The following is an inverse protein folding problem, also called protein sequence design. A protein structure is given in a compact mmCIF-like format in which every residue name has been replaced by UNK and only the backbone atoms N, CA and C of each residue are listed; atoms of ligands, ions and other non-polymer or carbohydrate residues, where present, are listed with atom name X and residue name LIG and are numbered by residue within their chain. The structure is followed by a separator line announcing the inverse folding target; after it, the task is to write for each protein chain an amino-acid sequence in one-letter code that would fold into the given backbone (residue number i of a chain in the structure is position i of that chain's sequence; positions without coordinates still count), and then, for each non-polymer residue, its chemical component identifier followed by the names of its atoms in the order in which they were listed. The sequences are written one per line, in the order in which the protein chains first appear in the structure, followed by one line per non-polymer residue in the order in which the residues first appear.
data_IF_993210781993
#
_entry.id   IF_993210781993
#
_cell.length_a   1.000
_cell.length_b   1.000
_cell.length_c   1.000
_cell.angle_alpha   90.00
_cell.angle_beta   90.00
_cell.angle_gamma   90.00
#
_symmetry.space_group_name_H-M   'P 1'
#
loop_
_entity.id
_entity.type
_entity.pdbx_description
1 polymer ?
#
# COMPACT_ATOMS: atom_id res chain seq x y z
N UNK A 1 -40.43 -38.98 25.53
CA UNK A 1 -39.66 -38.12 25.97
C UNK A 1 -38.43 -38.06 24.64
N UNK A 2 -38.72 -36.72 24.15
CA UNK A 2 -38.33 -36.51 23.19
C UNK A 2 -37.73 -35.17 23.11
N UNK A 3 -36.18 -34.80 23.20
CA UNK A 3 -35.49 -33.30 23.48
C UNK A 3 -35.19 -33.19 22.35
N UNK A 4 -35.63 -32.14 21.64
CA UNK A 4 -34.94 -31.30 20.38
C UNK A 4 -33.75 -30.53 20.83
N UNK A 5 -32.55 -30.82 20.58
CA UNK A 5 -31.40 -30.14 20.55
C UNK A 5 -31.55 -28.84 19.22
N UNK A 6 -31.56 -27.43 20.48
CA UNK A 6 -31.56 -26.42 19.98
C UNK A 6 -30.53 -26.01 18.80
N UNK A 7 -30.64 -26.41 17.67
CA UNK A 7 -28.98 -25.87 16.67
C UNK A 7 -29.31 -24.36 16.97
N UNK A 8 -28.39 -23.65 17.34
CA UNK A 8 -28.12 -22.20 17.30
C UNK A 8 -27.57 -22.25 16.30
N UNK A 9 -27.87 -21.32 15.55
CA UNK A 9 -27.02 -20.63 14.15
C UNK A 9 -26.23 -20.51 14.19
N UNK A 10 -24.64 -21.20 13.44
CA UNK A 10 -23.56 -21.14 13.41
C UNK A 10 -23.26 -19.44 12.93
N UNK A 11 -22.99 -18.58 13.50
CA UNK A 11 -22.40 -17.30 13.02
C UNK A 11 -21.81 -17.80 11.77
N UNK A 12 -21.53 -16.66 10.53
CA UNK A 12 -21.29 -16.59 9.39
C UNK A 12 -19.70 -16.80 9.54
N UNK A 13 -18.91 -17.60 9.32
CA UNK A 13 -17.19 -17.57 9.07
C UNK A 13 -17.01 -16.31 8.23
N UNK A 14 -16.76 -15.12 9.02
CA UNK A 14 -16.11 -14.03 8.50
C UNK A 14 -15.03 -14.06 7.57
N UNK A 15 -15.54 -14.23 5.91
CA UNK A 15 -14.88 -14.39 4.74
C UNK A 15 -13.27 -13.41 5.10
N UNK A 16 -11.84 -14.13 5.47
CA UNK A 16 -10.74 -13.26 5.37
C UNK A 16 -10.43 -13.13 4.11
N UNK A 17 -9.95 -12.08 3.24
CA UNK A 17 -9.18 -11.93 2.30
C UNK A 17 -7.55 -11.99 2.84
N UNK A 18 -6.98 -12.59 1.55
CA UNK A 18 -5.48 -12.50 1.94
C UNK A 18 -4.98 -11.52 0.64
N UNK A 19 -4.15 -10.44 1.69
CA UNK A 19 -3.72 -9.45 0.53
C UNK A 19 -2.11 -9.76 0.42
N UNK A 20 -1.71 -9.69 -0.41
CA UNK A 20 0.01 -9.19 -1.13
C UNK A 20 0.43 -7.86 -0.85
N UNK A 21 1.73 -7.82 -0.59
CA UNK A 21 2.10 -6.50 -0.37
C UNK A 21 3.50 -6.82 -0.33
N UNK A 22 3.88 -5.65 -1.16
CA UNK A 22 5.78 -5.68 -1.75
C UNK A 22 5.98 -4.51 -1.96
N UNK A 23 6.67 -4.33 -1.07
CA UNK A 23 7.11 -2.87 -0.32
C UNK A 23 8.58 -2.95 0.35
N UNK A 24 8.68 -1.75 0.83
CA UNK A 24 9.40 -1.62 1.68
C UNK A 24 9.15 -1.94 3.31
N UNK A 25 9.68 -2.93 4.40
CA UNK A 25 9.41 -2.90 5.38
C UNK A 25 9.95 -2.93 6.91
N UNK A 26 10.11 -2.08 7.65
CA UNK A 26 10.96 -1.78 8.58
C UNK A 26 11.08 -3.48 9.11
N UNK A 27 12.91 -3.69 9.37
CA UNK A 27 12.99 -5.24 9.68
C UNK A 27 13.93 -4.50 11.39
N UNK A 28 13.37 -4.88 12.27
CA UNK A 28 14.34 -4.48 13.56
C UNK A 28 15.61 -5.10 13.15
N UNK A 29 16.72 -4.94 13.05
CA UNK A 29 18.11 -5.34 13.10
C UNK A 29 18.19 -5.74 14.50
N UNK A 30 18.49 -6.39 15.06
CA UNK A 30 18.82 -6.71 16.56
C UNK A 30 20.12 -6.54 17.23
N UNK A 31 21.20 -6.14 16.83
CA UNK A 31 22.55 -5.85 16.51
C UNK A 31 22.92 -5.05 16.66
N UNK A 32 22.45 -3.20 15.66
CA UNK A 32 22.67 -2.17 15.95
C UNK A 32 22.44 -1.13 15.91
N UNK A 33 22.05 -0.26 17.20
CA UNK A 33 21.28 0.63 17.37
C UNK A 33 21.79 2.15 16.02
N UNK A 34 23.03 2.28 16.04
CA UNK A 34 23.27 3.24 14.82
C UNK A 34 22.85 2.86 13.52
N UNK A 35 23.08 1.59 13.21
CA UNK A 35 22.56 1.51 11.67
C UNK A 35 21.01 1.41 11.91
N UNK A 36 20.15 0.85 13.13
CA UNK A 36 18.96 1.18 12.89
C UNK A 36 18.35 2.64 12.88
N UNK A 37 18.96 3.39 13.77
CA UNK A 37 18.65 5.42 13.86
C UNK A 37 18.75 5.20 11.72
N UNK A 38 20.43 5.16 11.78
CA UNK A 38 20.66 5.18 9.88
C UNK A 38 19.13 4.88 9.44
N UNK A 39 18.85 4.04 9.42
CA UNK A 39 17.90 3.60 8.20
C UNK A 39 16.73 4.10 8.61
N UNK A 40 16.10 3.97 9.86
CA UNK A 40 14.98 4.94 9.80
C UNK A 40 15.00 6.80 9.66
N UNK A 41 16.19 7.04 9.37
CA UNK A 41 16.66 8.31 9.19
C UNK A 41 16.30 8.69 7.69
N UNK A 42 16.64 7.37 6.85
CA UNK A 42 16.87 7.15 5.45
C UNK A 42 15.60 6.68 4.84
N UNK A 43 14.30 6.00 5.42
CA UNK A 43 13.51 5.23 5.39
C UNK A 43 12.18 6.00 5.64
N UNK A 44 12.46 6.12 6.71
CA UNK A 44 11.42 6.80 7.87
C UNK A 44 10.17 7.59 7.16
N UNK A 45 8.88 7.94 7.34
CA UNK A 45 8.27 9.02 6.49
C UNK A 45 7.63 9.51 7.57
N UNK A 46 7.54 9.43 9.29
CA UNK A 46 6.67 9.94 9.86
C UNK A 46 7.67 10.09 11.42
N UNK A 47 7.32 11.34 11.96
CA UNK A 47 8.02 12.18 13.39
C UNK A 47 6.80 12.73 13.58
N UNK A 48 6.01 11.54 14.70
CA UNK A 48 4.84 11.50 14.86
C UNK A 48 4.94 12.85 16.68
N UNK A 49 5.76 12.71 17.05
CA UNK A 49 6.32 13.51 18.65
C UNK A 49 7.18 14.16 18.26
N UNK A 50 7.55 14.75 16.85
CA UNK A 50 8.55 15.51 16.84
C UNK A 50 9.66 15.98 17.46
N UNK A 51 10.66 14.59 17.79
CA UNK A 51 11.77 14.60 18.51
C UNK A 51 13.36 13.92 17.38
N UNK A 52 12.94 14.55 15.71
CA UNK A 52 13.97 14.10 14.53
C UNK A 52 14.31 13.21 14.42
N UNK A 53 13.48 12.18 15.30
CA UNK A 53 14.04 10.63 14.80
C UNK A 53 12.51 9.84 14.15
N UNK A 54 12.22 9.78 12.25
CA UNK A 54 11.30 8.96 12.02
C UNK A 54 10.72 7.25 12.57
N UNK A 55 9.82 7.63 12.49
CA UNK A 55 8.83 6.32 13.32
C UNK A 55 9.40 5.21 12.75
N UNK A 56 9.71 4.11 13.70
CA UNK A 56 10.21 2.59 13.14
C UNK A 56 9.31 1.71 12.32
N UNK A 57 8.62 2.90 10.98
CA UNK A 57 7.46 2.32 10.29
C UNK A 57 8.04 2.87 8.71
N UNK A 58 8.49 1.78 8.15
CA UNK A 58 8.69 1.90 6.11
C UNK A 58 7.51 2.65 5.22
N UNK A 59 7.78 2.53 4.17
CA UNK A 59 6.10 2.74 3.21
C UNK A 59 5.51 1.38 3.33
N UNK A 60 5.91 0.41 3.32
CA UNK A 60 4.85 -0.69 3.22
C UNK A 60 4.56 -0.86 4.45
N UNK A 61 4.85 -0.62 5.68
CA UNK A 61 4.12 -0.80 7.10
C UNK A 61 2.59 0.17 6.64
N UNK A 62 3.17 1.22 5.88
CA UNK A 62 1.61 2.26 6.33
C UNK A 62 0.77 2.34 4.73
N UNK A 63 1.41 1.26 4.39
CA UNK A 63 0.69 1.35 2.97
C UNK A 63 -0.67 0.12 3.16
N UNK A 64 0.36 -0.59 4.46
CA UNK A 64 -0.38 -1.47 5.08
C UNK A 64 -1.70 -1.37 5.94
N UNK A 65 -1.05 -0.47 6.74
CA UNK A 65 -1.78 0.29 8.01
C UNK A 65 -2.92 1.41 7.56
N UNK A 66 -2.77 1.98 6.07
CA UNK A 66 -4.53 2.37 4.94
C UNK A 66 -5.08 1.23 4.60
N UNK A 67 -4.22 0.19 4.55
CA UNK A 67 -5.21 -0.83 3.87
C UNK A 67 -5.55 -1.76 5.24
N UNK A 68 -5.57 -1.57 6.21
CA UNK A 68 -5.89 -2.47 7.63
C UNK A 68 -7.48 -2.79 7.44
N UNK A 69 -7.62 -3.93 7.82
CA UNK A 69 -9.32 -4.08 8.12
C UNK A 69 -9.35 -5.41 9.03
N UNK A 70 -10.24 -6.13 9.83
CA UNK A 70 -9.87 -7.17 10.42
C UNK A 70 -10.57 -8.19 9.56
N UNK A 71 -11.09 -7.95 8.50
CA UNK A 71 -11.99 -9.15 7.34
C UNK A 71 -10.34 -9.34 6.36
N UNK A 72 -8.65 -9.19 6.81
CA UNK A 72 -7.78 -9.07 5.70
C UNK A 72 -6.76 -9.63 6.39
N UNK A 73 -5.56 -10.60 5.74
CA UNK A 73 -4.70 -11.31 5.96
C UNK A 73 -4.12 -10.81 5.53
N UNK A 74 -2.93 -9.72 6.05
CA UNK A 74 -1.83 -9.45 4.76
C UNK A 74 -0.56 -10.19 4.90
N UNK A 75 0.15 -10.71 3.84
CA UNK A 75 1.22 -10.85 3.61
C UNK A 75 2.72 -10.26 2.91
N UNK A 76 3.85 -9.72 3.55
CA UNK A 76 4.32 -8.93 3.93
C UNK A 76 5.71 -9.47 2.55
N UNK A 77 5.83 -9.24 1.49
CA UNK A 77 7.24 -9.82 0.28
C UNK A 77 7.91 -8.71 0.05
N UNK A 78 9.02 -8.73 1.61
CA UNK A 78 10.14 -7.07 1.97
C UNK A 78 10.58 -6.95 0.27
N UNK A 79 11.26 -5.97 -0.04
CA UNK A 79 12.12 -5.63 -1.08
C UNK A 79 13.05 -5.00 0.13
N UNK A 80 14.19 -5.71 -0.01
CA UNK A 80 15.60 -5.75 0.46
C UNK A 80 16.46 -4.93 -0.23
N UNK A 81 17.58 -4.24 0.74
CA UNK A 81 18.60 -3.24 0.48
C UNK A 81 19.47 -4.04 -0.45
N UNK A 82 19.83 -4.23 -1.81
CA UNK A 82 20.51 -4.35 -2.79
C UNK A 82 20.55 -4.05 -4.43
N UNK A 83 20.50 -2.79 -4.60
CA UNK A 83 20.61 -2.15 -6.10
C UNK A 83 19.69 -2.05 -6.81
N UNK A 84 18.79 -2.93 -6.94
CA UNK A 84 17.76 -2.99 -8.15
C UNK A 84 16.44 -3.27 -7.51
N UNK A 85 15.62 -2.21 -7.59
CA UNK A 85 14.07 -2.19 -6.51
C UNK A 85 13.18 -3.05 -7.72
N UNK A 86 13.37 -3.07 -9.33
CA UNK A 86 12.66 -3.75 -9.98
C UNK A 86 13.12 -5.26 -9.85
N UNK A 87 14.24 -5.72 -9.74
CA UNK A 87 14.77 -7.29 -9.32
C UNK A 87 13.99 -7.62 -8.50
N UNK A 88 14.39 -6.84 -6.95
CA UNK A 88 13.59 -7.17 -5.79
C UNK A 88 11.99 -7.36 -6.19
N UNK A 89 11.21 -6.71 -6.49
CA UNK A 89 9.63 -6.94 -6.90
C UNK A 89 9.39 -8.27 -7.89
N UNK A 90 10.18 -8.43 -8.78
CA UNK A 90 10.51 -9.77 -9.97
C UNK A 90 10.22 -10.91 -8.96
N UNK A 91 11.38 -10.89 -8.02
CA UNK A 91 11.72 -11.82 -6.89
C UNK A 91 10.60 -12.44 -5.98
N UNK A 92 9.90 -11.02 -5.53
CA UNK A 92 8.52 -11.47 -4.95
C UNK A 92 8.13 -11.70 -5.73
N UNK A 93 7.21 -11.77 -6.89
CA UNK A 93 6.38 -12.19 -7.38
C UNK A 93 6.72 -13.39 -8.21
N UNK A 94 7.64 -13.62 -8.25
CA UNK A 94 8.31 -14.99 -8.48
C UNK A 94 7.81 -16.03 -7.13
N UNK A 95 8.44 -15.63 -6.15
CA UNK A 95 7.35 -16.10 -4.90
C UNK A 95 6.34 -16.48 -4.60
N UNK A 96 5.33 -15.61 -4.74
CA UNK A 96 3.85 -15.49 -5.00
C UNK A 96 3.36 -16.60 -5.93
N UNK A 97 4.08 -16.40 -6.94
CA UNK A 97 3.57 -17.24 -8.43
C UNK A 97 4.39 -19.01 -7.47
N UNK A 98 5.13 -19.11 -7.14
CA UNK A 98 5.57 -20.53 -6.62
C UNK A 98 4.88 -21.07 -5.71
N UNK A 99 4.59 -20.30 -4.96
CA UNK A 99 3.86 -20.50 -3.78
C UNK A 99 2.08 -20.74 -3.86
N UNK A 100 1.93 -19.95 -4.98
CA UNK A 100 0.02 -19.67 -5.48
C UNK A 100 -0.41 -21.19 -4.58
N UNK A 101 -0.59 -22.17 -5.36
CA UNK A 101 -1.10 -23.66 -5.46
C UNK A 101 -1.13 -23.59 -3.97
N UNK A 102 -0.36 -23.48 -3.18
CA UNK A 102 -0.99 -23.95 -1.38
C UNK A 102 -1.10 -22.32 -0.79
N UNK A 103 -0.52 -21.45 -0.94
CA UNK A 103 -0.93 -19.99 -0.80
C UNK A 103 -1.76 -19.27 -1.72
N UNK A 104 -2.73 -19.22 -2.19
CA UNK A 104 -3.32 -18.23 -2.71
C UNK A 104 -3.89 -16.98 -2.04
N UNK A 105 -3.21 -16.03 -3.08
CA UNK A 105 -4.08 -14.46 -2.25
C UNK A 105 -5.19 -13.70 -3.34
N UNK A 106 -5.95 -13.27 -2.91
CA UNK A 106 -6.92 -12.64 -3.41
C UNK A 106 -6.87 -11.11 -3.70
N UNK A 107 -5.61 -10.42 -3.53
CA UNK A 107 -5.09 -9.40 -3.99
C UNK A 107 -3.61 -8.97 -3.68
N UNK A 108 -3.02 -8.64 -4.42
CA UNK A 108 -1.56 -7.54 -4.52
C UNK A 108 -1.82 -6.20 -4.53
N UNK A 109 -1.65 -5.61 -3.06
CA UNK A 109 -0.81 -4.25 -4.00
C UNK A 109 0.62 -4.04 -4.21
N UNK A 110 0.81 -3.17 -5.31
CA UNK A 110 2.26 -2.66 -5.70
C UNK A 110 2.44 -1.19 -5.34
N UNK A 111 2.43 -0.89 -4.33
CA UNK A 111 2.64 0.70 -4.28
C UNK A 111 4.38 1.44 -4.73
N UNK A 112 4.47 0.74 -6.07
CA UNK A 112 6.18 1.25 -5.94
C UNK A 112 5.82 1.77 -8.01
N UNK A 113 6.78 2.78 -8.20
CA UNK A 113 6.57 3.61 -9.02
C UNK A 113 7.88 3.09 -10.04
N UNK A 114 7.39 2.87 -11.21
CA UNK A 114 8.72 2.49 -12.58
C UNK A 114 7.89 3.21 -13.52
N UNK A 115 8.17 4.62 -14.26
CA UNK A 115 8.23 5.90 -14.48
C UNK A 115 8.10 5.48 -15.93
N UNK A 116 7.42 5.04 -17.07
CA UNK A 116 7.43 5.33 -18.55
C UNK A 116 7.26 7.00 -18.80
N UNK A 117 8.05 7.53 -19.73
CA UNK A 117 7.62 9.09 -20.18
C UNK A 117 6.88 8.69 -20.93
N UNK A 118 5.78 9.98 -21.36
CA UNK A 118 4.42 9.74 -22.17
C UNK A 118 4.93 10.23 -23.71
N UNK A 119 6.00 11.51 -23.47
CA UNK A 119 7.35 11.37 -24.84
C UNK A 119 7.65 10.28 -25.51
N UNK A 120 7.96 9.33 -25.14
CA UNK A 120 8.45 8.22 -25.93
C UNK A 120 7.56 7.32 -26.43
N UNK A 121 5.87 7.86 -26.44
CA UNK A 121 4.81 7.44 -27.35
C UNK A 121 4.80 8.49 -28.73
N UNK A 122 4.52 7.95 -29.66
CA UNK A 122 3.95 8.73 -30.76
C UNK A 122 2.88 9.40 -31.11
N UNK A 123 1.71 8.66 -30.21
CA UNK A 123 0.35 8.91 -30.23
C UNK A 123 0.15 10.02 -29.24
N UNK A 124 -0.87 10.48 -29.27
CA UNK A 124 -1.47 11.28 -27.58
C UNK A 124 -2.39 10.65 -27.05
N UNK A 125 -1.61 10.58 -25.55
CA UNK A 125 -2.22 9.67 -24.35
C UNK A 125 -3.35 9.34 -24.68
N UNK A 126 -4.42 8.84 -25.20
CA UNK A 126 -5.70 8.59 -25.20
C UNK A 126 -6.26 7.33 -25.22
N UNK A 127 -7.53 7.59 -24.47
CA UNK A 127 -8.38 5.84 -24.51
C UNK A 127 -8.13 4.94 -25.37
N UNK A 128 -8.74 5.38 -26.59
CA UNK A 128 -8.64 4.57 -28.00
C UNK A 128 -7.22 4.23 -28.39
N UNK A 129 -5.83 4.77 -27.69
CA UNK A 129 -4.84 4.15 -28.22
C UNK A 129 -4.62 3.30 -27.27
N UNK A 130 -5.25 2.94 -26.08
CA UNK A 130 -4.51 1.82 -25.29
C UNK A 130 -3.81 0.57 -25.39
N UNK A 131 -4.11 -0.05 -26.32
CA UNK A 131 -4.27 -1.09 -27.04
C UNK A 131 -3.20 -1.24 -27.33
N UNK A 132 -2.78 0.10 -28.54
CA UNK A 132 -1.24 0.26 -29.07
C UNK A 132 -0.68 0.69 -28.16
N UNK A 133 -0.50 1.12 -26.96
CA UNK A 133 0.90 1.41 -26.20
C UNK A 133 1.33 0.24 -25.44
N UNK A 134 0.05 -0.75 -24.87
CA UNK A 134 0.23 -2.40 -24.55
C UNK A 134 1.20 -3.14 -25.00
N UNK A 135 0.75 -2.68 -26.47
CA UNK A 135 1.25 -3.49 -27.80
C UNK A 135 3.29 -3.14 -27.71
N UNK A 136 3.32 -1.79 -27.97
CA UNK A 136 4.38 -1.09 -27.82
C UNK A 136 5.38 -1.47 -26.75
N UNK A 137 4.94 -1.17 -25.46
CA UNK A 137 5.74 -1.67 -24.28
C UNK A 137 5.54 -3.50 -24.15
N UNK A 138 5.34 -4.10 -24.85
CA UNK A 138 5.63 -5.10 -24.93
C UNK A 138 6.29 -5.83 -26.23
N UNK A 139 6.57 -5.20 -26.99
CA UNK A 139 7.74 -5.01 -27.91
C UNK A 139 8.89 -4.44 -27.33
N UNK A 140 8.81 -2.85 -26.91
CA UNK A 140 10.37 -2.53 -26.03
C UNK A 140 10.74 -3.90 -25.17
N UNK A 141 9.98 -4.58 -24.45
CA UNK A 141 10.69 -5.29 -23.39
C UNK A 141 10.63 -6.85 -24.60
N UNK A 142 10.57 -7.12 -25.58
CA UNK A 142 10.92 -7.73 -25.93
C UNK A 142 12.76 -7.37 -26.88
N UNK A 143 12.54 -6.11 -27.45
CA UNK A 143 13.61 -5.98 -28.34
C UNK A 143 14.79 -5.21 -27.56
N UNK A 144 14.76 -4.68 -26.31
CA UNK A 144 15.59 -3.54 -25.25
C UNK A 144 15.47 -4.22 -24.27
N UNK A 145 16.72 -4.38 -23.84
CA UNK A 145 17.17 -5.28 -22.64
C UNK A 145 16.60 -4.36 -20.98
N UNK A 146 16.89 -2.93 -21.51
CA UNK A 146 16.74 -1.76 -20.28
C UNK A 146 15.30 -2.29 -19.80
N UNK A 147 14.34 -2.53 -20.67
CA UNK A 147 12.79 -3.33 -19.95
C UNK A 147 12.78 -5.06 -19.23
N UNK A 148 13.99 -5.60 -19.65
CA UNK A 148 13.91 -6.75 -18.95
C UNK A 148 12.88 -7.03 -17.91
N UNK A 149 13.21 -6.38 -16.94
CA UNK A 149 12.64 -6.61 -15.60
C UNK A 149 11.50 -5.96 -15.45
N UNK A 150 10.86 -4.96 -16.75
CA UNK A 150 9.54 -3.99 -16.57
C UNK A 150 8.35 -5.47 -17.40
N UNK A 151 8.82 -5.84 -18.26
CA UNK A 151 8.27 -6.75 -18.96
C UNK A 151 8.28 -8.22 -18.14
N UNK A 152 8.98 -8.82 -17.38
CA UNK A 152 8.75 -9.99 -16.71
C UNK A 152 7.72 -9.21 -15.61
N UNK A 153 7.89 -8.09 -14.78
CA UNK A 153 6.64 -7.82 -14.08
C UNK A 153 5.67 -8.03 -14.41
N UNK A 154 5.73 -6.70 -15.83
CA UNK A 154 4.01 -6.96 -16.19
C UNK A 154 3.57 -8.54 -16.49
N UNK A 155 4.05 -9.26 -16.85
CA UNK A 155 3.81 -10.75 -17.25
C UNK A 155 3.48 -11.22 -16.01
N UNK A 156 4.06 -11.40 -14.61
CA UNK A 156 3.78 -11.89 -13.84
C UNK A 156 2.50 -11.01 -12.52
N UNK A 157 2.51 -9.72 -13.05
CA UNK A 157 0.99 -9.34 -12.85
C UNK A 157 -0.31 -9.67 -13.57
N UNK A 158 0.25 -9.78 -15.01
CA UNK A 158 -1.03 -10.60 -15.86
C UNK A 158 -1.21 -11.57 -15.26
N UNK A 159 -0.13 -12.43 -15.18
CA UNK A 159 -0.66 -14.15 -14.48
C UNK A 159 -1.22 -14.30 -13.47
N UNK A 160 -1.42 -13.04 -12.43
CA UNK A 160 -1.83 -13.10 -11.31
C UNK A 160 -3.76 -12.92 -11.86
N UNK A 161 -3.64 -11.79 -12.74
CA UNK A 161 -5.12 -11.43 -12.47
C UNK A 161 -5.73 -12.13 -13.48
N UNK A 162 -5.09 -13.05 -14.50
CA UNK A 162 -6.04 -14.12 -15.04
C UNK A 162 -6.32 -15.06 -14.39
N UNK A 163 -5.71 -15.49 -12.83
CA UNK A 163 -6.30 -15.92 -11.61
C UNK A 163 -7.26 -15.99 -10.79
N UNK A 164 -7.39 -14.33 -11.04
CA UNK A 164 -8.85 -14.01 -10.36
C UNK A 164 -8.44 -12.79 -9.14
N UNK A 165 -6.91 -12.55 -9.27
CA UNK A 165 -6.21 -11.82 -7.79
C UNK A 165 -6.82 -10.48 -8.64
N UNK A 166 -7.09 -9.44 -7.63
CA UNK A 166 -6.77 -8.33 -7.54
C UNK A 166 -5.65 -7.28 -7.47
N UNK A 167 -4.93 -6.82 -8.93
CA UNK A 167 -3.70 -6.47 -8.58
C UNK A 167 -3.77 -4.84 -8.68
N UNK A 168 -3.65 -4.16 -7.88
CA UNK A 168 -3.66 -2.73 -7.54
C UNK A 168 -2.46 -1.92 -7.81
N UNK A 169 -2.14 -1.04 -8.49
CA UNK A 169 -0.91 -0.36 -8.73
C UNK A 169 -1.00 0.76 -8.15
N UNK A 170 -0.44 2.10 -8.30
CA UNK A 170 -0.57 3.52 -8.46
C UNK A 170 -0.15 3.71 -9.71
N UNK A 171 -0.52 5.00 -10.12
CA UNK A 171 -1.11 5.48 -11.12
C UNK A 171 0.76 6.26 -11.31
N UNK A 172 1.36 6.60 -10.22
CA UNK A 172 2.35 7.21 -10.24
C UNK A 172 2.73 8.78 -9.86
N UNK A 173 3.80 9.41 -9.23
CA UNK A 173 3.89 10.81 -8.46
C UNK A 173 4.97 11.76 -9.56
N UNK A 174 5.16 11.11 -11.10
CA UNK A 174 5.81 11.43 -11.99
C UNK A 174 4.65 12.71 -12.90
N UNK A 175 3.72 13.33 -12.10
CA UNK A 175 3.13 14.25 -12.78
C UNK A 175 2.15 13.82 -13.87
N UNK A 176 1.67 14.34 -15.12
CA UNK A 176 1.04 14.45 -16.20
C UNK A 176 1.89 14.06 -17.38
N UNK A 177 3.01 13.96 -16.96
CA UNK A 177 4.42 13.73 -18.24
C UNK A 177 4.68 12.02 -18.01
N UNK A 178 3.87 11.49 -17.01
CA UNK A 178 4.41 10.25 -16.84
C UNK A 178 3.58 9.28 -16.47
N UNK A 179 3.68 7.98 -16.89
CA UNK A 179 2.51 6.68 -16.78
C UNK A 179 3.01 5.65 -15.84
N UNK A 180 3.16 5.23 -14.43
CA UNK A 180 3.49 4.10 -14.34
C UNK A 180 3.38 2.66 -15.18
N UNK A 181 4.34 2.49 -15.49
CA UNK A 181 4.83 0.94 -16.39
C UNK A 181 3.78 0.19 -16.00
N UNK A 182 4.09 -0.28 -15.14
CA UNK A 182 2.67 -1.44 -14.34
C UNK A 182 1.73 -1.13 -14.94
N UNK A 183 1.26 0.20 -14.81
CA UNK A 183 -0.05 0.06 -15.64
C UNK A 183 -0.40 -0.19 -17.57
N UNK A 184 0.31 -0.64 -17.96
CA UNK A 184 0.26 -1.56 -19.13
C UNK A 184 -0.36 -2.94 -18.63
N UNK A 185 -0.15 -3.45 -17.73
CA UNK A 185 -0.40 -4.57 -17.65
C UNK A 185 -1.59 -4.83 -17.69
N UNK A 186 -2.15 -6.39 -18.30
CA UNK A 186 -3.66 -6.60 -18.49
C UNK A 186 -4.57 -6.83 -17.56
N UNK A 187 -5.49 -6.71 -17.45
CA UNK A 187 -6.34 -6.64 -15.37
C UNK A 187 -5.78 -6.12 -14.70
N UNK A 188 -4.72 -4.97 -14.07
CA UNK A 188 -4.38 -4.75 -13.46
C UNK A 188 -4.96 -3.28 -13.09
N UNK A 189 -5.32 -2.77 -11.85
CA UNK A 189 -6.30 -1.67 -11.05
C UNK A 189 -4.97 -0.61 -10.91
N UNK A 190 -5.07 0.55 -12.09
CA UNK A 190 -4.49 1.49 -11.72
C UNK A 190 -4.75 2.88 -11.03
N UNK A 191 -4.68 2.98 -9.71
CA UNK A 191 -5.24 4.10 -8.85
C UNK A 191 -4.09 5.33 -8.46
N UNK A 192 -5.11 6.56 -9.26
CA UNK A 192 -4.77 7.44 -8.90
C UNK A 192 -5.30 8.01 -7.61
N UNK A 193 -5.31 9.79 -7.44
CA UNK A 193 -5.38 10.19 -6.69
C UNK A 193 -6.74 11.26 -6.18
N UNK A 194 -7.76 11.10 -6.13
CA UNK A 194 -8.60 11.82 -5.32
C UNK A 194 -9.17 13.32 -5.34
N UNK A 195 -7.91 13.80 -4.81
CA UNK A 195 -7.20 15.10 -4.29
C UNK A 195 -6.91 15.85 -5.84
N UNK A 196 -7.88 17.01 -5.85
CA UNK A 196 -7.53 17.80 -7.33
C UNK A 196 -5.84 18.35 -6.96
N UNK A 197 -5.86 19.05 -5.69
CA UNK A 197 -4.45 19.63 -5.31
C UNK A 197 -3.37 18.86 -5.54
N UNK A 198 -3.60 17.31 -6.08
CA UNK A 198 -2.32 16.86 -6.42
C UNK A 198 -2.24 16.34 -7.83
N UNK A 199 -3.42 16.95 -8.80
CA UNK A 199 -2.44 16.81 -10.06
C UNK A 199 -1.71 16.95 -10.51
N UNK A 200 -0.81 18.29 -10.24
CA UNK A 200 0.25 18.33 -10.46
C UNK A 200 1.69 17.20 -10.71
N UNK A 201 1.47 16.70 -9.36
CA UNK A 201 2.09 15.63 -9.81
C UNK A 201 1.96 13.94 -9.57
N UNK A 202 0.50 13.75 -9.58
CA UNK A 202 0.11 12.52 -9.35
C UNK A 202 -0.40 12.35 -10.88
N UNK A 203 0.64 11.30 -11.76
CA UNK A 203 -0.43 10.84 -12.40
C UNK A 203 -1.55 10.65 -12.96
N UNK A 204 -2.47 11.25 -13.65
CA UNK A 204 -4.02 11.19 -14.18
C UNK A 204 -3.99 11.24 -15.47
N UNK A 205 -3.91 10.07 -16.07
CA UNK A 205 -4.05 9.33 -17.37
C UNK A 205 -4.96 8.39 -17.52
N UNK A 206 -4.87 7.66 -18.79
CA UNK A 206 -5.47 6.87 -19.87
C UNK A 206 -5.65 5.84 -18.95
N UNK A 207 -4.66 5.40 -17.92
CA UNK A 207 -4.43 3.77 -17.35
C UNK A 207 -4.94 4.12 -16.41
N UNK A 208 -5.19 5.42 -15.46
CA UNK A 208 -6.31 5.15 -14.46
C UNK A 208 -7.77 4.91 -14.35
N UNK A 209 -7.83 3.48 -13.38
CA UNK A 209 -9.23 3.16 -13.69
C UNK A 209 -9.99 3.69 -12.62
N UNK A 210 -9.54 3.87 -11.54
CA UNK A 210 -10.07 4.34 -9.90
C UNK A 210 -9.10 5.73 -9.38
N UNK A 211 -9.87 6.24 -8.98
CA UNK A 211 -9.23 7.76 -7.79
C UNK A 211 -10.02 6.62 -6.57
N UNK A 212 -9.08 7.07 -5.70
CA UNK A 212 -8.86 7.09 -4.19
C UNK A 212 -8.05 8.24 -3.27
N UNK A 213 -8.26 8.04 -2.06
CA UNK A 213 -7.86 8.85 -0.84
C UNK A 213 -6.18 9.09 -0.95
N UNK A 214 -5.43 9.56 -1.34
CA UNK A 214 -4.01 9.77 -1.20
C UNK A 214 -3.43 11.06 -0.22
N UNK A 215 -3.95 11.04 0.54
CA UNK A 215 -3.57 12.38 1.32
C UNK A 215 -4.29 11.58 3.08
N UNK A 216 -3.03 11.17 3.92
CA UNK A 216 -3.62 10.96 5.37
C UNK A 216 -2.79 11.84 5.95
N UNK A 217 -3.32 12.46 7.38
CA UNK A 217 -2.98 13.04 8.20
C UNK A 217 -3.16 12.19 9.79
N UNK A 218 -2.46 12.03 10.40
CA UNK A 218 -2.27 11.53 11.68
C UNK A 218 -3.47 11.76 12.22
N UNK A 219 -3.92 11.46 13.05
CA UNK A 219 -4.99 11.77 14.03
C UNK A 219 -4.58 11.48 15.19
N UNK A 220 -4.39 11.72 16.47
CA UNK A 220 -4.06 11.45 17.63
C UNK A 220 -5.79 11.30 18.34
N UNK A 221 -5.59 9.36 18.67
CA UNK A 221 -6.57 8.99 19.28
C UNK A 221 -6.48 9.13 20.89
N UNK A 222 -7.26 9.54 21.48
CA UNK A 222 -7.25 9.85 23.24
C UNK A 222 -7.82 8.50 23.75
N UNK A 223 -7.80 8.29 25.14
CA UNK A 223 -9.03 7.82 25.74
C UNK A 223 -10.42 8.76 26.33
N UNK A 224 -10.84 8.42 27.06
CA UNK A 224 -12.03 8.98 27.91
C UNK A 224 -11.46 10.16 28.95
N UNK A 225 -10.23 9.99 29.21
CA UNK A 225 -9.33 10.81 30.13
C UNK A 225 -8.81 12.19 29.91
N UNK A 226 -8.86 12.15 28.05
CA UNK A 226 -8.04 12.77 27.49
C UNK A 226 -6.72 12.61 27.12
N UNK A 227 -5.87 11.28 27.45
CA UNK A 227 -4.53 10.43 27.31
C UNK A 227 -4.18 10.25 26.31
N UNK A 228 -3.22 10.79 25.36
CA UNK A 228 -3.27 9.88 23.92
C UNK A 228 -3.05 8.49 24.26
N UNK A 229 -3.38 7.63 23.58
CA UNK A 229 -3.48 6.07 23.20
C UNK A 229 -2.52 5.61 22.01
N UNK A 230 -2.64 6.79 20.54
CA UNK A 230 -2.00 7.17 19.61
C UNK A 230 -2.08 7.47 18.64
N UNK A 231 -1.88 7.13 17.01
CA UNK A 231 -2.31 7.90 16.06
C UNK A 231 -3.38 6.93 15.30
N UNK A 232 -4.12 7.42 14.62
CA UNK A 232 -4.96 6.50 13.63
C UNK A 232 -4.38 7.66 12.21
N UNK A 233 -4.17 6.82 10.89
CA UNK A 233 -3.82 6.84 10.13
C UNK A 233 -4.79 6.95 8.92
N UNK A 234 -6.29 6.42 9.07
CA UNK A 234 -6.86 6.10 7.75
C UNK A 234 -8.34 6.76 7.97
N UNK A 235 -8.34 7.68 8.99
CA UNK A 235 -9.67 7.58 9.68
C UNK A 235 -10.58 7.43 9.43
N UNK A 236 -10.64 5.56 10.09
CA UNK A 236 -11.35 4.96 10.78
C UNK A 236 -11.67 5.03 12.22
N UNK A 237 -11.30 5.82 12.88
CA UNK A 237 -11.11 5.89 14.43
C UNK A 237 -10.59 4.57 15.67
N UNK A 238 -9.30 3.71 14.81
CA UNK A 238 -8.79 3.24 15.45
C UNK A 238 -7.24 3.48 15.52
N UNK A 239 -6.74 2.88 16.30
CA UNK A 239 -5.22 3.08 17.06
C UNK A 239 -4.70 2.37 15.71
N UNK A 240 -3.86 2.80 14.90
CA UNK A 240 -2.88 2.27 14.19
C UNK A 240 -1.52 2.39 14.48
N UNK A 241 -0.83 2.60 14.88
CA UNK A 241 -0.04 3.69 15.79
C UNK A 241 0.16 3.76 17.56
N UNK A 242 0.49 3.01 17.93
CA UNK A 242 -0.03 2.90 19.38
C UNK A 242 0.97 4.45 20.37
N UNK A 243 1.01 4.74 21.19
CA UNK A 243 1.79 5.61 21.84
C UNK A 243 3.05 5.00 22.16
N UNK A 244 2.92 3.58 22.63
CA UNK A 244 4.38 2.64 23.11
C UNK A 244 5.22 2.63 22.01
N UNK A 245 4.67 2.50 20.58
CA UNK A 245 5.81 2.58 19.27
C UNK A 245 6.64 3.51 18.94
N UNK A 246 6.15 5.09 19.73
CA UNK A 246 7.16 6.09 19.06
C UNK A 246 8.25 6.43 20.04
N UNK A 247 9.22 6.96 19.20
CA UNK A 247 10.79 7.07 19.40
C UNK A 247 10.74 7.29 21.01
N UNK A 248 10.07 8.68 21.20
CA UNK A 248 10.04 9.30 22.19
C UNK A 248 9.18 8.80 23.89
N UNK A 249 8.46 7.67 23.57
CA UNK A 249 7.31 7.00 24.35
C UNK A 249 7.82 6.82 26.18
N UNK A 250 9.44 6.62 26.14
CA UNK A 250 9.92 6.81 27.63
C UNK A 250 9.95 8.45 28.28
N UNK A 251 9.85 9.56 27.41
CA UNK A 251 10.34 10.88 27.68
C UNK A 251 9.02 11.44 28.29
N UNK A 252 8.75 11.61 29.52
CA UNK A 252 7.18 12.06 30.34
C UNK A 252 7.41 13.80 29.54
N UNK A 253 7.97 14.15 28.89
CA UNK A 253 7.81 15.79 28.15
C UNK A 253 7.06 15.83 26.95
N UNK A 254 7.15 14.92 26.57
CA UNK A 254 7.03 15.13 25.20
C UNK A 254 5.50 15.05 24.82
N UNK A 255 4.96 16.69 24.49
CA UNK A 255 3.39 16.79 24.02
C UNK A 255 3.01 16.50 22.56
N UNK A 256 2.71 15.36 22.53
CA UNK A 256 1.82 15.13 21.45
C UNK A 256 1.22 15.93 20.63
N UNK A 257 1.31 16.12 19.32
CA UNK A 257 0.38 16.77 18.62
C UNK A 257 -0.65 16.08 18.37
N UNK A 258 -2.15 17.04 18.64
CA UNK A 258 -2.98 16.51 17.74
C UNK A 258 -3.36 16.21 16.34
N UNK A 259 -2.06 16.60 15.57
CA UNK A 259 -1.83 16.59 13.99
C UNK A 259 -0.63 16.80 13.58
N UNK A 260 -0.05 15.74 14.12
CA UNK A 260 1.55 16.27 13.45
C UNK A 260 2.08 16.20 12.15
N UNK A 261 2.85 16.67 11.76
CA UNK A 261 4.13 16.98 10.39
C UNK A 261 4.74 15.74 10.37
N UNK A 262 4.69 15.48 9.01
CA UNK A 262 4.44 15.67 7.96
C UNK A 262 2.61 14.54 7.66
N UNK A 263 2.08 15.25 6.86
CA UNK A 263 1.16 14.87 6.12
C UNK A 263 1.29 13.39 5.22
N UNK A 264 0.98 12.69 5.01
CA UNK A 264 1.57 11.28 4.39
C UNK A 264 0.29 11.85 3.07
N UNK A 265 1.38 11.89 1.56
CA UNK A 265 0.66 12.52 0.86
C UNK A 265 1.57 11.45 -0.73
N UNK A 266 0.66 10.73 -1.43
CA UNK A 266 1.33 10.02 -2.80
C UNK A 266 0.42 9.23 -2.92
N UNK A 267 0.44 8.83 -4.59
CA UNK A 267 -0.23 7.82 -5.11
C UNK A 267 -0.07 6.16 -4.80
N UNK A 268 1.01 6.21 -3.92
CA UNK A 268 1.21 5.17 -2.84
C UNK A 268 0.10 4.80 -1.93
N UNK A 269 -0.38 5.54 -1.09
CA UNK A 269 -1.60 5.75 -0.46
C UNK A 269 -3.01 5.60 -1.22
N UNK A 270 -2.73 5.74 -2.45
CA UNK A 270 -4.08 5.47 -2.96
C UNK A 270 -4.57 3.75 -3.12
N UNK A 271 -3.69 3.50 -4.04
CA UNK A 271 -3.74 2.06 -4.50
C UNK A 271 -4.14 1.28 -2.77
N UNK A 272 -4.10 1.01 -1.67
CA UNK A 272 -3.79 0.58 -0.57
C UNK A 272 -5.58 0.58 0.06
N UNK A 273 -5.80 2.25 -0.58
CA UNK A 273 -7.33 2.57 -0.06
C UNK A 273 -8.54 2.37 -0.71
N UNK A 274 -8.04 2.32 -2.28
CA UNK A 274 -8.60 1.25 -3.90
C UNK A 274 -9.02 0.21 -3.48
N UNK A 275 -8.22 -0.47 -2.68
CA UNK A 275 -7.98 -2.34 -2.73
C UNK A 275 -8.85 -2.50 -1.54
N UNK A 276 -9.05 -1.72 0.16
CA UNK A 276 -9.89 -2.07 0.92
C UNK A 276 -11.92 -1.31 0.26
N UNK A 277 -11.61 -0.46 -0.51
CA UNK A 277 -12.79 0.09 -0.77
C UNK A 277 -13.55 -1.28 -1.47
N UNK A 278 -12.79 -1.69 -2.42
CA UNK A 278 -12.61 -3.07 -3.38
C UNK A 278 -13.71 -4.20 -2.66
N UNK A 279 -13.29 -4.09 -1.44
CA UNK A 279 -13.89 -5.66 -0.70
C UNK A 279 -14.59 -5.48 0.41
N UNK A 280 -14.66 -4.17 1.19
CA UNK A 280 -15.20 -3.71 2.22
C UNK A 280 -16.27 -2.53 1.81
N UNK A 281 -17.40 -2.83 1.82
CA UNK A 281 -18.66 -2.06 1.48
C UNK A 281 -18.85 -0.78 2.29
N UNK A 282 -18.98 -1.21 3.99
CA UNK A 282 -19.19 -0.48 4.68
C UNK A 282 -17.73 -0.38 5.68
N UNK A 283 -17.27 0.91 6.06
CA UNK A 283 -16.15 1.79 7.23
C UNK A 283 -16.47 1.29 8.42
N UNK A 284 -15.87 -0.08 8.75
CA UNK A 284 -15.63 0.00 10.03
C UNK A 284 -15.17 1.10 11.26
N UNK A 285 -15.72 1.22 11.98
CA UNK A 285 -15.34 2.21 13.31
C UNK A 285 -14.67 1.35 13.82
N UNK A 286 -13.70 1.40 14.80
CA UNK A 286 -13.55 0.59 16.18
C UNK A 286 -14.38 1.43 17.19
N UNK A 287 -15.03 0.41 17.62
CA UNK A 287 -15.43 0.55 19.28
C UNK A 287 -14.54 1.45 20.27
N UNK A 288 -14.40 1.99 20.83
CA UNK A 288 -14.10 2.33 21.93
C UNK A 288 -14.40 1.37 22.74
N UNK A 289 -13.06 0.53 22.82
CA UNK A 289 -13.23 -0.29 24.04
C UNK A 289 -13.54 -0.09 25.15
N UNK A 290 -14.72 0.15 25.58
CA UNK A 290 -15.12 0.37 26.94
C UNK A 290 -15.36 -0.83 27.68
N UNK A 291 -14.26 -1.49 28.22
CA UNK A 291 -14.33 -2.10 29.08
C UNK A 291 -12.99 -1.97 29.86
N UNK A 292 -13.44 -1.77 31.15
CA UNK A 292 -13.02 -1.99 32.48
C UNK A 292 -11.64 -2.00 32.75
#
# INVERSE_FOLDING_TARGET
MAGAEDASPSEPATSSWRVAVIDRFYEPVIDDQQEQERQRVLYGLLDLDNDELPEPYYHGDLVQMIASHPSFIFLRYPIRDSSQPLKAILTQLARIKTGFARFPVDALILSWESSTLISAFEKPLKRENVKHYKALIREWGHSHSVWYYSRQIIHNIEWLTERGVRVFTIAGNGGSGMVNTFSFASGVITVGASEPELSHFIANNVFVDHFANAVYEPIRVDNNQGQPRGYDLNNDACIDIPVNRLSSYYSSDVQLSRKPWPILKGSSFAAPAAMKASFIKHSQICQSDDSA
#
